data_IF_645222472561
#
_entry.id   IF_645222472561
#
_cell.length_a   1.000
_cell.length_b   1.000
_cell.length_c   1.000
_cell.angle_alpha   90.00
_cell.angle_beta   90.00
_cell.angle_gamma   90.00
#
_symmetry.space_group_name_H-M   'P 1'
#
loop_
_entity.id
_entity.type
_entity.pdbx_description
1 polymer ?
#
# COMPACT_ATOMS: atom_id res chain seq x y z
N UNK A 1 17.46 -37.26 18.42
CA UNK A 1 16.16 -36.82 17.69
C UNK A 1 15.70 -35.55 18.35
N UNK A 2 15.96 -34.77 17.27
CA UNK A 2 15.58 -33.13 17.14
C UNK A 2 14.20 -33.16 16.38
N UNK A 3 13.21 -32.79 17.38
CA UNK A 3 11.52 -32.74 16.30
C UNK A 3 10.39 -32.15 16.82
N UNK A 4 10.70 -31.78 18.40
CA UNK A 4 9.59 -31.43 18.96
C UNK A 4 9.43 -29.73 19.40
N UNK A 5 10.38 -28.71 18.33
CA UNK A 5 10.35 -27.33 19.04
C UNK A 5 9.90 -26.73 17.98
N UNK A 6 9.75 -26.79 16.69
CA UNK A 6 9.11 -26.32 15.56
C UNK A 6 7.72 -25.74 15.46
N UNK A 7 7.04 -26.35 16.14
CA UNK A 7 5.33 -25.76 16.21
C UNK A 7 4.67 -25.06 16.68
N UNK A 8 5.55 -24.74 17.65
CA UNK A 8 4.81 -23.82 19.18
C UNK A 8 4.75 -22.21 18.12
N UNK A 9 5.48 -21.90 17.70
CA UNK A 9 5.61 -20.13 16.62
C UNK A 9 4.85 -20.10 16.01
N UNK A 10 3.65 -20.86 15.67
CA UNK A 10 3.17 -20.51 14.19
C UNK A 10 1.50 -20.19 14.45
N UNK A 11 1.63 -19.45 16.00
CA UNK A 11 0.33 -19.16 16.58
C UNK A 11 0.13 -17.41 16.54
N UNK A 12 1.03 -16.92 16.96
CA UNK A 12 1.15 -15.03 17.04
C UNK A 12 1.69 -14.39 16.17
N UNK A 13 0.86 -13.53 15.56
CA UNK A 13 1.16 -12.16 15.27
C UNK A 13 2.75 -11.59 14.20
N UNK A 14 3.49 -12.60 13.75
CA UNK A 14 4.56 -12.30 12.83
C UNK A 14 4.73 -11.93 11.77
N UNK A 15 4.00 -10.28 12.02
CA UNK A 15 4.14 -9.54 9.91
C UNK A 15 5.13 -10.22 9.68
N UNK A 16 5.31 -10.54 8.46
CA UNK A 16 5.94 -10.71 7.56
C UNK A 16 7.12 -10.15 7.00
N UNK A 17 8.60 -10.85 6.43
CA UNK A 17 9.74 -9.75 6.41
C UNK A 17 9.56 -8.73 5.63
N UNK A 18 10.72 -7.93 6.16
CA UNK A 18 10.83 -6.52 5.70
C UNK A 18 10.89 -6.31 3.83
N UNK A 19 11.44 -7.40 3.54
CA UNK A 19 12.33 -7.32 2.31
C UNK A 19 10.66 -7.43 1.29
N UNK A 20 9.75 -8.32 1.80
CA UNK A 20 8.87 -8.36 0.91
C UNK A 20 7.50 -7.01 1.13
N UNK A 21 7.53 -6.48 1.79
CA UNK A 21 7.04 -5.24 1.88
C UNK A 21 7.96 -4.06 0.64
N UNK A 22 9.05 -4.33 0.70
CA UNK A 22 9.63 -3.71 -0.32
C UNK A 22 9.34 -3.92 -1.67
N UNK A 23 9.08 -4.97 -2.28
CA UNK A 23 7.97 -5.19 -3.13
C UNK A 23 7.14 -4.74 -3.45
N UNK A 24 6.69 -5.17 -2.62
CA UNK A 24 4.46 -4.76 -2.32
C UNK A 24 4.45 -3.32 -2.71
N UNK A 25 5.41 -2.51 -1.68
CA UNK A 25 5.41 -0.99 -2.21
C UNK A 25 5.95 -0.74 -3.31
N UNK A 26 6.73 -1.43 -3.86
CA UNK A 26 7.60 -0.64 -5.40
C UNK A 26 6.48 -1.06 -6.30
N UNK A 27 5.76 -2.39 -6.17
CA UNK A 27 4.52 -2.46 -6.90
C UNK A 27 3.43 -1.30 -6.68
N UNK A 28 2.78 -0.65 -5.51
CA UNK A 28 1.54 -0.10 -5.69
C UNK A 28 2.30 1.48 -5.72
N UNK A 29 3.70 1.46 -5.93
CA UNK A 29 4.12 2.80 -6.00
C UNK A 29 4.31 3.10 -8.09
N UNK A 30 4.54 2.20 -8.09
CA UNK A 30 4.75 1.84 -9.48
C UNK A 30 2.91 2.15 -10.59
N UNK A 31 2.06 1.02 -10.04
CA UNK A 31 0.48 0.93 -10.05
C UNK A 31 -0.02 2.93 -9.99
N UNK A 32 0.31 3.14 -8.79
CA UNK A 32 -0.10 5.07 -8.70
C UNK A 32 0.65 5.80 -9.81
N UNK A 33 1.59 5.89 -9.81
CA UNK A 33 2.40 6.84 -11.10
C UNK A 33 1.78 5.98 -12.34
N UNK A 34 1.11 5.16 -12.82
CA UNK A 34 0.70 4.80 -13.79
C UNK A 34 -0.75 5.28 -14.13
N UNK A 35 -1.41 5.69 -13.20
CA UNK A 35 -3.26 5.63 -13.11
C UNK A 35 -2.88 7.21 -13.12
N UNK A 36 -2.01 7.76 -12.25
CA UNK A 36 -2.18 9.56 -12.18
C UNK A 36 -1.59 9.78 -13.28
N UNK A 37 -0.57 9.22 -14.10
CA UNK A 37 -0.07 9.80 -15.51
C UNK A 37 -0.90 9.48 -16.54
N UNK A 38 -1.65 8.32 -16.51
CA UNK A 38 -2.91 8.08 -17.50
C UNK A 38 -4.03 9.05 -17.74
N UNK A 39 -3.49 9.63 -16.05
CA UNK A 39 -4.71 10.84 -15.95
C UNK A 39 -6.45 10.33 -16.04
N UNK A 40 -6.25 8.46 -15.88
CA UNK A 40 -7.73 7.67 -16.17
C UNK A 40 -7.86 7.70 -14.42
N UNK A 41 -9.18 8.51 -14.28
CA UNK A 41 -9.81 8.40 -13.13
C UNK A 41 -10.59 6.74 -13.64
N UNK A 42 -9.50 5.67 -13.20
CA UNK A 42 -9.46 4.32 -13.94
C UNK A 42 -10.78 3.49 -13.12
N UNK A 43 -12.03 3.25 -12.87
CA UNK A 43 -12.88 2.74 -12.69
C UNK A 43 -12.60 2.12 -11.97
N UNK A 44 -12.78 2.05 -10.60
CA UNK A 44 -12.04 0.55 -9.27
C UNK A 44 -10.65 0.84 -8.84
N UNK A 45 -9.91 2.37 -9.52
CA UNK A 45 -8.55 2.50 -8.65
C UNK A 45 -9.13 3.45 -7.72
N UNK A 46 -10.47 3.86 -7.43
CA UNK A 46 -10.46 5.45 -6.24
C UNK A 46 -9.88 4.91 -5.05
N UNK A 47 -9.53 6.16 -4.27
CA UNK A 47 -9.07 6.51 -3.03
C UNK A 47 -8.93 5.72 -2.13
N UNK A 48 -10.75 5.03 -2.04
CA UNK A 48 -10.95 4.05 -1.44
C UNK A 48 -10.26 2.87 -1.07
N UNK A 49 -10.09 2.52 -2.95
CA UNK A 49 -9.27 0.96 -3.26
C UNK A 49 -7.39 1.26 -2.58
N UNK A 50 -7.15 2.23 -2.78
CA UNK A 50 -5.37 2.65 -2.46
C UNK A 50 -5.43 2.54 -1.34
N UNK A 51 -6.38 2.99 -0.21
CA UNK A 51 -6.33 3.13 1.12
C UNK A 51 -6.50 1.70 1.57
N UNK A 52 -7.29 0.80 1.16
CA UNK A 52 -7.50 -0.59 1.76
C UNK A 52 -5.93 -1.46 1.32
N UNK A 53 -5.22 -1.32 -0.08
CA UNK A 53 -4.25 -1.44 -0.31
C UNK A 53 -3.11 -1.13 0.46
N UNK A 54 -3.09 -0.07 0.88
CA UNK A 54 -2.04 0.57 2.34
C UNK A 54 -1.92 -0.14 3.28
N UNK A 55 -3.10 -0.08 3.70
CA UNK A 55 -3.24 -0.96 5.02
C UNK A 55 -3.33 -2.02 5.10
N UNK A 56 -3.33 -2.93 3.77
CA UNK A 56 -2.81 -4.56 3.79
C UNK A 56 -1.48 -4.52 3.50
N UNK A 57 -0.58 -3.69 3.73
CA UNK A 57 1.16 -3.61 3.72
C UNK A 57 1.21 -3.10 5.22
N UNK A 58 0.68 -2.50 5.92
CA UNK A 58 0.98 -2.09 6.67
C UNK A 58 0.41 -3.06 7.97
N UNK A 59 -0.72 -4.20 7.59
CA UNK A 59 -0.75 -5.09 8.53
C UNK A 59 -0.32 -6.40 8.07
N UNK A 60 -0.06 -6.40 7.05
CA UNK A 60 0.84 -7.56 6.43
C UNK A 60 2.41 -7.55 7.37
N UNK A 61 3.26 -6.65 7.15
CA UNK A 61 4.58 -6.61 7.40
C UNK A 61 5.02 -5.53 8.25
N UNK A 62 6.16 -6.36 9.14
CA UNK A 62 6.29 -4.84 10.22
C UNK A 62 7.39 -3.78 9.47
N UNK A 63 7.05 -2.91 8.63
CA UNK A 63 7.19 -1.91 8.64
C UNK A 63 8.72 -1.27 9.17
N UNK A 64 9.85 -0.78 8.60
CA UNK A 64 11.03 -0.02 8.85
C UNK A 64 10.74 1.49 8.17
N UNK A 65 11.50 2.58 9.25
CA UNK A 65 11.24 4.22 9.09
C UNK A 65 10.86 4.14 8.24
N UNK A 66 11.95 3.66 6.79
CA UNK A 66 11.75 3.93 5.76
C UNK A 66 10.57 3.49 4.68
N UNK A 67 10.34 2.35 4.45
CA UNK A 67 9.23 2.18 4.44
C UNK A 67 7.61 2.69 4.90
N UNK A 68 7.80 3.52 6.11
CA UNK A 68 6.64 4.19 6.68
C UNK A 68 6.65 5.57 5.73
N UNK A 69 7.81 5.89 5.38
CA UNK A 69 8.15 7.14 4.38
C UNK A 69 7.63 7.13 3.40
N UNK A 70 8.05 5.61 2.59
CA UNK A 70 7.16 5.69 1.60
C UNK A 70 5.72 5.13 1.63
N UNK A 71 5.61 4.98 1.76
CA UNK A 71 3.60 5.07 2.58
C UNK A 71 3.11 6.63 2.84
N UNK A 72 3.60 6.90 3.46
CA UNK A 72 3.38 8.61 3.79
C UNK A 72 3.20 9.80 2.73
N UNK A 73 4.41 9.49 1.77
CA UNK A 73 4.43 9.72 0.65
C UNK A 73 3.54 9.43 -0.57
N UNK A 74 3.27 8.09 -0.67
CA UNK A 74 2.05 7.23 -1.35
C UNK A 74 0.70 8.60 -0.95
N UNK A 75 0.42 7.74 0.36
CA UNK A 75 -0.68 8.84 0.71
C UNK A 75 -0.83 10.53 0.74
N UNK A 76 -0.29 10.99 0.58
CA UNK A 76 0.12 12.35 -0.13
C UNK A 76 0.00 12.33 -1.48
N UNK A 77 0.33 11.71 -2.19
CA UNK A 77 0.56 11.72 -3.55
C UNK A 77 -1.20 11.32 -4.44
N UNK A 78 -1.95 10.21 -3.28
CA UNK A 78 -3.04 9.99 -3.87
C UNK A 78 -4.17 11.08 -3.25
N UNK A 79 -3.89 11.40 -1.97
CA UNK A 79 -4.72 12.91 -1.91
C UNK A 79 -4.68 14.11 -2.70
N UNK A 80 -3.16 14.19 -3.51
CA UNK A 80 -3.51 15.43 -4.16
C UNK A 80 -4.12 14.98 -5.39
N UNK A 81 -3.71 13.65 -5.73
CA UNK A 81 -4.42 13.48 -7.25
C UNK A 81 -6.28 13.34 -7.26
N UNK A 82 -6.66 12.94 -6.26
CA UNK A 82 -7.60 12.72 -5.60
C UNK A 82 -8.32 14.18 -5.53
N UNK A 83 -8.29 15.42 -4.88
CA UNK A 83 -8.12 16.76 -5.08
C UNK A 83 -8.48 17.26 -6.92
N UNK A 84 -7.77 17.02 -7.14
CA UNK A 84 -7.17 17.59 -8.85
C UNK A 84 -9.02 16.73 -9.72
N UNK A 85 -8.82 15.17 -9.16
CA UNK A 85 -10.08 14.55 -9.88
C UNK A 85 -11.41 15.55 -9.71
N UNK A 86 -11.77 15.95 -8.07
CA UNK A 86 -12.37 16.60 -7.99
C UNK A 86 -12.76 17.88 -8.78
N UNK A 87 -11.63 18.71 -8.87
CA UNK A 87 -11.46 20.23 -9.04
C UNK A 87 -12.03 19.56 -10.65
N UNK A 88 -11.84 19.11 -11.43
CA UNK A 88 -12.34 18.57 -12.87
C UNK A 88 -13.57 18.17 -13.11
N UNK A 89 -14.40 18.00 -12.00
CA UNK A 89 -16.11 17.29 -12.05
C UNK A 89 -17.00 18.69 -12.02
N UNK A 90 -17.01 18.90 -13.45
CA UNK A 90 -18.19 20.10 -13.26
C UNK A 90 -19.46 19.64 -12.58
N UNK A 91 -20.03 20.94 -11.77
CA UNK A 91 -20.85 20.51 -11.02
C UNK A 91 -22.45 20.28 -12.44
N UNK A 92 -22.80 19.39 -12.56
CA UNK A 92 -24.17 19.25 -12.88
C UNK A 92 -25.05 20.22 -12.63
#
# INVERSE_FOLDING_TARGET
MNGASRQAAAQRGERRPTGLADNELRHLENMATQVTRINAAQPGFDHGYWERRIRAVEDAHELIATQRVRIARLRERLTASARIDLARRPAA
#
